data_IF_031501788183
#
_entry.id   IF_031501788183
#
_cell.length_a   1.000
_cell.length_b   1.000
_cell.length_c   1.000
_cell.angle_alpha   90.00
_cell.angle_beta   90.00
_cell.angle_gamma   90.00
#
_symmetry.space_group_name_H-M   'P 1'
#
loop_
_entity.id
_entity.type
_entity.pdbx_description
1 polymer ?
#
# COMPACT_ATOMS: atom_id res chain seq x y z
N UNK A 1 0.00 11.34 -15.58
CA UNK A 1 0.81 11.92 -14.68
C UNK A 1 0.19 12.43 -13.41
N UNK A 2 -0.90 11.83 -12.59
CA UNK A 2 -1.24 11.69 -11.39
C UNK A 2 -0.86 10.31 -10.92
N UNK A 3 -0.69 9.38 -11.62
CA UNK A 3 -0.36 7.98 -10.81
C UNK A 3 1.19 8.10 -10.26
N UNK A 4 2.36 8.92 -10.75
CA UNK A 4 3.80 8.98 -10.33
C UNK A 4 3.54 9.66 -9.43
N UNK A 5 2.52 10.76 -8.98
CA UNK A 5 2.28 11.91 -8.33
C UNK A 5 1.70 11.17 -6.80
N UNK A 6 0.99 10.03 -7.41
CA UNK A 6 0.52 9.17 -6.10
C UNK A 6 1.43 8.22 -5.41
N UNK A 7 2.38 7.56 -6.42
CA UNK A 7 3.12 6.98 -5.73
C UNK A 7 4.59 7.57 -4.60
N UNK A 8 4.70 8.68 -5.45
CA UNK A 8 5.51 9.53 -4.64
C UNK A 8 5.01 9.77 -3.39
N UNK A 9 3.42 10.23 -3.15
CA UNK A 9 2.71 10.53 -1.79
C UNK A 9 2.44 9.81 -1.11
N UNK A 10 2.23 8.26 -1.49
CA UNK A 10 2.09 6.98 -0.86
C UNK A 10 3.68 6.60 -0.22
N UNK A 11 4.66 6.75 -0.99
CA UNK A 11 6.05 6.39 -0.30
C UNK A 11 6.39 7.25 0.66
N UNK A 12 6.25 9.11 0.45
CA UNK A 12 6.38 9.92 1.22
C UNK A 12 5.60 9.81 2.83
N UNK A 13 4.31 9.23 2.46
CA UNK A 13 3.50 9.58 3.74
C UNK A 13 4.03 7.68 4.41
N UNK A 14 4.15 6.51 3.54
CA UNK A 14 4.77 5.04 5.22
C UNK A 14 6.37 5.69 4.97
N UNK A 15 6.87 6.66 4.74
CA UNK A 15 8.22 6.98 5.53
C UNK A 15 8.07 7.66 6.46
N UNK A 16 7.35 8.79 6.60
CA UNK A 16 6.54 9.73 7.60
C UNK A 16 6.04 8.76 8.54
N UNK A 17 5.06 7.84 8.50
CA UNK A 17 4.11 7.22 9.28
C UNK A 17 5.18 6.59 10.35
N UNK A 18 5.80 5.65 9.51
CA UNK A 18 7.13 4.80 10.02
C UNK A 18 7.69 5.31 10.95
N UNK A 19 8.52 6.86 11.12
CA UNK A 19 9.00 7.32 11.70
C UNK A 19 8.61 8.18 12.77
N UNK A 20 7.28 8.36 12.46
CA UNK A 20 5.94 8.74 13.65
C UNK A 20 5.99 7.89 14.70
N UNK A 21 6.11 6.34 14.38
CA UNK A 21 5.85 5.39 14.67
C UNK A 21 7.00 4.73 15.53
N UNK A 22 7.81 5.23 15.17
CA UNK A 22 9.25 4.89 15.79
C UNK A 22 9.79 5.67 17.10
N UNK A 23 9.05 6.97 16.95
CA UNK A 23 8.69 8.25 17.82
C UNK A 23 7.84 7.90 18.68
N UNK A 24 6.88 7.72 18.41
CA UNK A 24 5.94 7.12 19.84
C UNK A 24 6.82 5.77 20.55
N UNK A 25 6.71 5.22 19.49
CA UNK A 25 7.83 3.92 20.22
C UNK A 25 8.36 4.13 21.25
N UNK A 26 9.45 5.24 21.13
CA UNK A 26 11.02 5.54 21.54
C UNK A 26 10.55 6.21 22.65
N UNK A 27 9.38 7.22 22.62
CA UNK A 27 9.30 8.53 23.65
C UNK A 27 8.19 7.85 24.91
N UNK A 28 7.15 7.44 24.84
CA UNK A 28 5.92 6.58 25.52
C UNK A 28 6.31 5.82 26.24
N UNK A 29 5.79 5.39 27.55
CA UNK A 29 5.89 4.32 28.04
C UNK A 29 3.91 3.83 28.50
N UNK A 30 4.15 2.47 28.84
CA UNK A 30 2.65 1.77 28.89
C UNK A 30 1.86 3.29 30.19
N UNK A 31 2.32 4.00 31.25
CA UNK A 31 2.10 4.97 32.10
C UNK A 31 1.80 5.97 31.38
N UNK A 32 2.58 6.38 30.38
CA UNK A 32 2.46 7.87 29.79
C UNK A 32 2.65 7.86 28.17
N UNK A 33 1.57 6.79 27.40
CA UNK A 33 1.31 6.69 26.03
C UNK A 33 2.00 8.14 25.41
N UNK A 34 2.84 8.07 24.70
CA UNK A 34 2.74 9.61 23.45
C UNK A 34 1.54 9.49 22.80
N UNK A 35 0.35 9.56 23.41
CA UNK A 35 -0.82 9.42 22.28
C UNK A 35 -0.82 10.26 21.20
N UNK A 36 -0.66 11.71 20.89
CA UNK A 36 -0.60 12.66 20.22
C UNK A 36 0.57 12.18 19.16
N UNK A 37 1.46 11.05 19.11
CA UNK A 37 2.52 11.14 18.59
C UNK A 37 1.86 9.75 17.78
N UNK A 38 1.26 8.91 18.49
CA UNK A 38 0.23 7.71 18.36
C UNK A 38 -0.80 7.86 16.84
N UNK A 39 -1.25 9.36 17.39
CA UNK A 39 -2.59 9.83 16.29
C UNK A 39 -1.86 10.21 14.85
N UNK A 40 -0.69 11.16 15.47
CA UNK A 40 0.27 11.48 13.73
C UNK A 40 0.70 10.62 12.77
N UNK A 41 1.07 9.50 13.77
CA UNK A 41 1.55 8.48 12.96
C UNK A 41 0.24 7.26 12.17
N UNK A 42 -0.94 7.51 12.95
CA UNK A 42 -1.99 6.95 12.21
C UNK A 42 -2.48 8.11 11.07
N UNK A 43 -2.74 9.17 11.16
CA UNK A 43 -3.11 9.91 10.13
C UNK A 43 -2.56 10.20 8.95
N UNK A 44 -0.96 9.78 9.33
CA UNK A 44 0.37 8.83 7.76
C UNK A 44 0.06 7.70 7.11
N UNK A 45 -0.15 7.10 7.96
CA UNK A 45 -0.58 5.54 7.68
C UNK A 45 -2.33 5.83 6.94
N UNK A 46 -3.00 6.07 7.05
CA UNK A 46 -4.39 6.46 6.80
C UNK A 46 -3.89 7.17 5.32
N UNK A 47 -3.04 8.36 5.24
CA UNK A 47 -3.14 8.83 3.99
C UNK A 47 -2.20 8.18 3.16
N UNK A 48 -1.12 6.84 3.52
CA UNK A 48 -0.50 5.89 2.99
C UNK A 48 -1.38 4.85 2.11
N UNK A 49 -2.57 4.52 2.93
CA UNK A 49 -3.08 3.49 2.33
C UNK A 49 -3.93 4.15 1.25
N UNK A 50 -4.44 5.07 1.24
CA UNK A 50 -5.87 6.03 0.45
C UNK A 50 -4.48 6.42 -0.50
N UNK A 51 -3.70 6.67 -0.49
CA UNK A 51 -2.58 6.93 -1.82
C UNK A 51 -2.38 5.81 -2.53
N UNK A 52 -2.13 4.72 -1.91
CA UNK A 52 -2.11 3.29 -2.38
C UNK A 52 -3.02 2.71 -3.29
N UNK A 53 -4.42 2.86 -2.94
CA UNK A 53 -5.69 2.65 -3.28
C UNK A 53 -5.90 3.58 -4.45
N UNK A 54 -5.71 5.10 -4.83
CA UNK A 54 -5.30 5.65 -5.36
C UNK A 54 -4.83 5.24 -6.75
N UNK A 55 -3.38 4.82 -6.50
CA UNK A 55 -2.55 4.26 -7.31
C UNK A 55 -3.00 3.01 -8.10
N UNK A 56 -3.73 1.99 -7.26
CA UNK A 56 -3.78 0.73 -7.85
C UNK A 56 -5.31 1.30 -8.90
N UNK A 57 -6.27 2.51 -8.62
CA UNK A 57 -7.06 2.42 -9.02
C UNK A 57 -6.70 3.28 -10.51
N UNK A 58 -6.02 3.87 -10.76
CA UNK A 58 -5.38 4.31 -11.72
C UNK A 58 -4.60 3.25 -12.23
N UNK A 59 -3.79 2.88 -12.06
CA UNK A 59 -3.06 1.74 -13.12
C UNK A 59 -4.03 0.70 -13.15
N UNK A 60 -5.10 0.25 -12.39
CA UNK A 60 -6.39 -0.77 -13.64
C UNK A 60 -6.66 0.13 -14.49
N UNK A 61 -7.48 1.33 -14.14
CA UNK A 61 -8.14 1.99 -15.37
C UNK A 61 -6.87 2.01 -16.52
N UNK A 62 -5.48 2.39 -16.36
CA UNK A 62 -4.63 2.18 -17.47
C UNK A 62 -4.35 1.03 -18.17
N UNK A 63 -4.53 0.40 -17.85
CA UNK A 63 -4.78 -1.36 -18.39
C UNK A 63 -5.14 -1.35 -19.97
N UNK A 64 -4.92 -2.08 -20.59
CA UNK A 64 -5.41 -2.10 -22.16
C UNK A 64 -6.30 -3.03 -21.81
N UNK A 65 -7.37 -3.15 -22.61
CA UNK A 65 -8.66 -3.86 -22.70
C UNK A 65 -8.12 -5.48 -22.51
N UNK A 66 -9.01 -6.30 -21.54
CA UNK A 66 -8.65 -7.17 -21.05
C UNK A 66 -7.18 -7.83 -19.97
N UNK A 67 -6.73 -6.46 -19.69
CA UNK A 67 -5.79 -6.48 -18.52
C UNK A 67 -6.02 -6.70 -17.78
N UNK A 68 -5.46 -8.12 -16.60
CA UNK A 68 -5.95 -8.18 -15.36
C UNK A 68 -5.95 -7.53 -14.32
N UNK A 69 -6.84 -7.09 -13.11
CA UNK A 69 -6.91 -5.71 -12.71
C UNK A 69 -5.74 -6.62 -11.67
N UNK A 70 -5.08 -5.58 -10.77
CA UNK A 70 -3.95 -5.82 -9.95
C UNK A 70 -4.30 -6.77 -8.92
N UNK A 71 -5.98 -6.97 -8.33
CA UNK A 71 -6.24 -8.19 -7.58
C UNK A 71 -7.49 -8.20 -8.09
N UNK A 72 -7.87 -9.39 -7.91
CA UNK A 72 -9.63 -9.84 -7.83
C UNK A 72 -10.49 -10.04 -6.82
N UNK A 73 -11.53 -9.46 -6.87
CA UNK A 73 -12.60 -9.50 -4.95
C UNK A 73 -12.28 -11.04 -4.72
N UNK A 74 -11.62 -11.34 -3.81
CA UNK A 74 -12.14 -12.22 -2.90
C UNK A 74 -10.55 -13.05 -3.29
N UNK A 75 -9.48 -12.29 -3.95
CA UNK A 75 -8.29 -13.32 -3.74
C UNK A 75 -7.46 -13.07 -2.15
N UNK A 76 -8.12 -12.60 -1.73
CA UNK A 76 -7.57 -12.27 -0.30
C UNK A 76 -6.10 -12.24 -0.37
N UNK A 77 -5.09 -11.48 -1.39
CA UNK A 77 -3.92 -11.20 -2.01
C UNK A 77 -3.63 -9.35 -0.71
N UNK A 78 -2.19 -9.68 0.03
CA UNK A 78 -1.88 -8.00 0.47
C UNK A 78 -2.64 -6.71 -0.64
N UNK A 79 -2.68 -6.60 -1.78
CA UNK A 79 -3.05 -5.93 -2.43
C UNK A 79 -4.58 -5.48 -2.25
N UNK A 80 -5.19 -6.61 -1.92
CA UNK A 80 -7.08 -6.89 -1.51
C UNK A 80 -7.14 -6.18 -0.60
N UNK A 81 -6.32 -6.47 0.55
CA UNK A 81 -6.21 -6.27 2.08
C UNK A 81 -6.01 -5.03 2.23
N UNK A 82 -4.86 -4.36 1.78
CA UNK A 82 -4.50 -2.81 1.52
C UNK A 82 -5.81 -2.11 1.16
N UNK A 83 -6.47 -2.26 0.22
CA UNK A 83 -7.31 -1.74 -0.60
C UNK A 83 -8.59 -1.51 0.40
N UNK A 84 -8.94 -2.89 1.44
CA UNK A 84 -10.16 -2.90 2.00
C UNK A 84 -9.96 -1.98 3.64
N UNK A 85 -8.51 -1.88 3.77
CA UNK A 85 -8.12 -1.00 4.88
C UNK A 85 -8.30 0.26 4.42
N UNK A 86 -8.23 0.95 3.00
CA UNK A 86 -8.38 2.22 2.74
C UNK A 86 -10.14 2.41 2.53
N UNK A 87 -10.49 1.60 2.02
CA UNK A 87 -12.20 1.98 1.79
C UNK A 87 -12.71 1.80 3.52
N UNK A 88 -11.98 0.74 4.38
CA UNK A 88 -12.18 1.26 5.82
C UNK A 88 -12.40 2.93 6.44
N UNK A 89 -10.90 3.61 5.85
CA UNK A 89 -10.88 4.82 6.49
C UNK A 89 -11.92 5.30 5.78
N UNK A 90 -12.05 5.57 4.21
CA UNK A 90 -12.86 6.18 3.14
C UNK A 90 -14.59 6.21 3.53
N UNK A 91 -14.90 5.14 4.49
CA UNK A 91 -15.79 4.98 4.87
C UNK A 91 -16.68 5.20 5.95
N UNK A 92 -15.52 5.08 7.18
CA UNK A 92 -15.72 5.18 8.64
C UNK A 92 -16.70 6.63 8.51
N UNK A 93 -16.68 7.77 8.19
CA UNK A 93 -17.76 8.66 8.82
C UNK A 93 -19.21 8.50 8.72
N UNK A 94 -19.23 7.76 7.35
CA UNK A 94 -20.96 7.27 6.70
C UNK A 94 -21.07 6.03 7.83
N UNK A 95 -19.87 4.90 8.30
CA UNK A 95 -20.38 3.90 9.30
C UNK A 95 -20.75 4.43 10.66
N UNK A 96 -19.70 5.44 10.91
CA UNK A 96 -20.42 6.17 11.97
C UNK A 96 -21.57 6.63 12.58
N UNK A 97 -21.98 7.14 11.29
CA UNK A 97 -23.17 7.95 10.83
C UNK A 97 -24.75 6.55 11.38
N UNK A 98 -24.40 5.72 10.77
CA UNK A 98 -25.13 4.85 10.31
C UNK A 98 -25.07 3.51 11.47
N UNK A 99 -23.76 3.74 12.21
CA UNK A 99 -24.46 3.18 13.67
C UNK A 99 -23.61 1.55 13.22
N UNK A 100 -22.69 1.33 12.59
CA UNK A 100 -21.96 0.29 11.94
C UNK A 100 -20.88 0.21 12.75
N UNK A 101 -20.61 0.64 13.78
CA UNK A 101 -19.48 0.50 14.21
C UNK A 101 -19.60 -0.29 15.72
N UNK A 102 -18.34 -0.45 16.18
CA UNK A 102 -18.51 -1.25 17.72
C UNK A 102 -17.44 -0.24 18.67
N UNK A 103 -18.36 0.05 19.51
CA UNK A 103 -17.70 0.83 20.67
C UNK A 103 -16.04 0.66 20.90
N UNK A 104 -15.74 -0.59 20.84
CA UNK A 104 -14.27 -0.86 21.23
C UNK A 104 -13.55 -0.16 19.38
N UNK A 105 -14.30 0.32 18.85
CA UNK A 105 -13.53 1.12 17.41
C UNK A 105 -13.57 2.46 17.30
N UNK A 106 -13.22 2.83 17.73
CA UNK A 106 -13.26 4.37 17.88
C UNK A 106 -12.56 5.54 16.73
N UNK A 107 -11.65 4.53 16.26
CA UNK A 107 -10.75 5.00 14.90
C UNK A 107 -11.06 3.97 13.36
N UNK A 108 -11.11 4.13 12.46
CA UNK A 108 -10.93 3.40 11.23
C UNK A 108 -9.62 2.36 10.98
N UNK A 109 -8.82 2.88 11.42
CA UNK A 109 -6.94 2.21 11.59
C UNK A 109 -6.39 1.98 12.81
N UNK A 110 -6.11 1.14 13.24
CA UNK A 110 -5.16 0.91 14.71
C UNK A 110 -4.02 0.00 14.12
N UNK A 111 -2.64 0.32 14.99
CA UNK A 111 -1.26 -0.37 15.05
C UNK A 111 -1.69 -1.72 15.79
N UNK A 112 -1.43 -2.58 15.25
CA UNK A 112 -1.16 -3.83 16.16
C UNK A 112 0.44 -3.97 16.27
N UNK A 113 1.60 -5.40 16.85
CA UNK A 113 2.09 -5.81 17.19
C UNK A 113 3.19 -6.38 15.76
N UNK A 114 1.64 -6.59 14.38
CA UNK A 114 1.94 -7.25 13.17
C UNK A 114 1.97 -6.33 12.34
N UNK A 115 1.50 -5.00 12.32
CA UNK A 115 1.09 -4.24 11.38
C UNK A 115 -0.44 -3.34 11.89
N UNK A 116 -1.29 -3.95 11.02
CA UNK A 116 -2.59 -2.47 10.79
C UNK A 116 -3.80 -3.43 10.69
N UNK A 117 -4.73 -2.76 11.33
CA UNK A 117 -6.05 -3.62 11.86
C UNK A 117 -7.06 -2.32 11.33
N UNK A 118 -7.80 -2.74 10.71
CA UNK A 118 -9.15 -2.13 10.54
C UNK A 118 -10.39 -3.07 11.07
N UNK A 119 -11.59 -2.79 11.14
CA UNK A 119 -12.82 -3.31 11.32
C UNK A 119 -12.97 -4.68 10.80
N UNK A 120 -12.15 -4.99 9.42
CA UNK A 120 -12.24 -5.73 8.49
C UNK A 120 -11.71 -6.79 8.07
N UNK A 121 -10.39 -5.71 8.43
CA UNK A 121 -9.14 -6.20 7.43
C UNK A 121 -7.73 -6.12 8.18
N UNK A 122 -7.04 -6.38 7.87
CA UNK A 122 -5.77 -6.95 8.40
C UNK A 122 -4.49 -6.50 7.19
N UNK A 123 -3.39 -6.37 7.67
CA UNK A 123 -2.56 -6.05 6.75
C UNK A 123 -0.98 -5.93 7.54
N UNK A 124 0.11 -6.71 7.48
CA UNK A 124 0.96 -6.87 8.29
C UNK A 124 2.15 -5.48 7.75
N UNK A 125 2.83 -5.08 8.58
CA UNK A 125 4.05 -4.41 8.32
C UNK A 125 4.92 -4.45 6.69
N UNK A 126 5.54 -6.39 6.63
CA UNK A 126 5.77 -6.66 5.75
C UNK A 126 4.94 -6.33 4.50
N UNK A 127 3.67 -7.25 4.29
CA UNK A 127 2.91 -6.87 3.47
C UNK A 127 2.79 -4.83 3.06
N UNK A 128 2.78 -4.03 3.65
CA UNK A 128 2.80 -3.23 3.39
C UNK A 128 3.85 -2.54 2.42
N UNK A 129 4.83 -2.89 3.38
CA UNK A 129 6.45 -2.67 2.92
C UNK A 129 6.53 -3.15 1.30
N UNK A 130 6.28 -3.98 1.01
CA UNK A 130 6.12 -5.02 -0.58
C UNK A 130 5.77 -4.38 -1.17
N UNK A 131 4.26 -3.95 -1.14
CA UNK A 131 3.05 -3.00 -1.47
C UNK A 131 3.77 -1.67 -1.95
N UNK A 132 4.11 -1.03 -1.28
CA UNK A 132 4.79 0.71 -1.14
C UNK A 132 6.14 0.37 -2.27
N UNK A 133 6.91 -0.50 -1.42
CA UNK A 133 8.11 -0.49 -2.99
C UNK A 133 7.53 -1.39 -4.28
N UNK A 134 6.55 -1.69 -4.38
CA UNK A 134 6.07 -2.33 -5.86
C UNK A 134 5.63 -1.34 -6.69
N UNK A 135 4.84 -0.41 -6.00
CA UNK A 135 4.11 0.71 -6.53
C UNK A 135 5.74 1.70 -6.74
N UNK A 136 6.58 2.01 -5.87
CA UNK A 136 7.86 2.55 -6.70
C UNK A 136 8.48 2.12 -6.97
N UNK A 137 8.98 1.00 -7.12
CA UNK A 137 9.56 0.32 -8.61
C UNK A 137 8.96 0.41 -9.90
N UNK A 138 6.77 0.90 -10.18
CA UNK A 138 6.53 0.82 -10.83
C UNK A 138 6.28 2.07 -11.47
N UNK A 139 6.31 3.03 -10.48
CA UNK A 139 6.33 4.69 -10.40
C UNK A 139 7.85 4.91 -11.18
N UNK A 140 8.86 4.19 -11.32
CA UNK A 140 10.50 4.55 -11.32
C UNK A 140 9.96 4.39 -12.92
N UNK A 141 10.08 3.01 -13.37
CA UNK A 141 9.66 2.39 -14.32
C UNK A 141 8.65 3.13 -15.64
N UNK A 142 7.68 3.70 -14.64
CA UNK A 142 6.93 4.82 -15.87
C UNK A 142 7.64 6.13 -15.83
N UNK A 143 8.85 6.48 -15.12
CA UNK A 143 9.28 8.16 -15.66
C UNK A 143 9.98 7.80 -16.68
N UNK A 144 10.70 6.47 -16.89
CA UNK A 144 11.95 6.44 -17.79
C UNK A 144 11.22 5.20 -18.69
N UNK A 145 10.27 5.58 -19.91
CA UNK A 145 10.09 4.29 -20.42
C UNK A 145 10.85 3.92 -21.60
N UNK A 146 11.89 4.31 -22.06
CA UNK A 146 13.00 4.12 -22.95
C UNK A 146 13.67 3.22 -22.56
N UNK A 147 14.08 3.49 -20.42
CA UNK A 147 15.02 2.29 -20.24
C UNK A 147 13.81 1.00 -19.67
N UNK A 148 12.59 1.58 -19.54
CA UNK A 148 11.98 -0.08 -19.63
C UNK A 148 11.92 -0.88 -20.68
N UNK A 149 11.67 -0.33 -21.43
CA UNK A 149 11.50 -0.87 -22.99
C UNK A 149 13.16 -1.80 -23.85
N UNK A 150 14.36 -0.98 -22.66
CA UNK A 150 15.33 -1.70 -23.07
C UNK A 150 15.68 -2.97 -22.13
N UNK A 151 15.36 -3.13 -20.85
CA UNK A 151 14.94 -3.93 -19.78
C UNK A 151 14.15 -5.03 -20.38
N UNK A 152 13.33 -5.00 -20.90
CA UNK A 152 12.26 -5.70 -21.51
C UNK A 152 12.86 -6.67 -22.56
N UNK A 153 13.40 -5.85 -23.51
CA UNK A 153 14.44 -6.57 -24.50
C UNK A 153 15.42 -7.18 -24.36
N UNK A 154 16.34 -6.97 -22.90
CA UNK A 154 17.22 -7.58 -22.65
C UNK A 154 16.85 -8.91 -22.21
N UNK A 155 15.55 -9.08 -21.39
CA UNK A 155 15.12 -9.90 -20.55
C UNK A 155 14.57 -10.79 -21.39
N UNK A 156 14.56 -10.63 -22.99
CA UNK A 156 14.17 -11.59 -23.93
C UNK A 156 14.80 -12.27 -24.23
N UNK A 157 15.61 -11.70 -25.03
CA UNK A 157 17.39 -12.19 -25.84
C UNK A 157 17.69 -13.03 -24.21
N UNK A 158 17.99 -13.23 -22.52
CA UNK A 158 18.38 -13.92 -21.92
C UNK A 158 18.01 -15.11 -21.45
N UNK A 159 16.18 -14.86 -21.83
CA UNK A 159 15.62 -16.07 -21.77
C UNK A 159 15.35 -16.85 -23.05
N UNK A 160 15.44 -16.57 -24.47
CA UNK A 160 16.12 -17.38 -25.17
C UNK A 160 17.13 -17.85 -25.36
N UNK A 161 18.28 -17.14 -25.16
CA UNK A 161 19.83 -17.80 -25.09
C UNK A 161 19.29 -18.88 -23.92
N UNK A 162 18.77 -18.82 -23.07
CA UNK A 162 18.92 -20.16 -21.61
C UNK A 162 18.07 -21.35 -22.38
N UNK A 163 17.16 -20.63 -23.15
CA UNK A 163 16.22 -22.14 -23.46
C UNK A 163 16.80 -22.68 -24.93
N UNK A 164 17.65 -22.00 -25.47
CA UNK A 164 18.53 -22.66 -26.72
C UNK A 164 19.84 -23.32 -26.47
N UNK A 165 20.44 -23.72 -24.86
CA UNK A 165 21.13 -24.32 -24.29
C UNK A 165 20.86 -25.79 -23.56
N UNK A 166 19.90 -26.45 -24.35
CA UNK A 166 19.57 -27.94 -24.26
C UNK A 166 20.59 -28.67 -24.73
N UNK A 167 20.98 -29.77 -23.71
CA UNK A 167 22.05 -30.88 -24.38
C UNK A 167 21.93 -31.91 -25.38
N UNK A 168 22.33 -31.84 -26.44
CA UNK A 168 22.43 -33.28 -27.65
C UNK A 168 22.70 -33.93 -26.75
#
# INVERSE_FOLDING_TARGET
MNLVYRAQACFNRYHSARELTLQYLSSGDVRNPAIRKYFLALADWESCFLNAQIFIDILNKMGAPGSQPMFVDGDGSPEQRAYGVANSIKHWGSDLAQGRHSEDHTVPLWLSNAGFESRSHRVTFKELGELVEGIALLANDLQDPASLAKRAAEREEQSNETNGAGPA
#
